data_IF_772948679530
#
_entry.id   IF_772948679530
#
_cell.length_a   1.000
_cell.length_b   1.000
_cell.length_c   1.000
_cell.angle_alpha   90.00
_cell.angle_beta   90.00
_cell.angle_gamma   90.00
#
_symmetry.space_group_name_H-M   'P 1'
#
loop_
_entity.id
_entity.type
_entity.pdbx_description
1 polymer ?
#
# COMPACT_ATOMS: atom_id res chain seq x y z
N UNK A 1 -15.06 1.38 -4.13
CA UNK A 1 -14.49 1.09 -2.93
C UNK A 1 -13.84 1.56 -2.49
N UNK A 2 -13.88 2.12 -1.66
CA UNK A 2 -12.04 3.03 -1.01
C UNK A 2 -11.34 2.34 -0.61
N UNK A 3 -10.41 2.90 -1.80
CA UNK A 3 -8.86 1.57 -1.55
C UNK A 3 -7.87 3.14 -1.62
N UNK A 4 -7.36 3.28 -0.58
CA UNK A 4 -5.60 4.52 -0.50
C UNK A 4 -4.82 3.90 -0.86
N UNK A 5 -4.03 4.44 -2.00
CA UNK A 5 -2.66 3.68 -1.86
C UNK A 5 -1.58 4.98 -1.20
N UNK A 6 -0.94 4.06 -0.55
CA UNK A 6 0.30 4.25 0.21
C UNK A 6 1.64 4.57 0.09
N UNK A 7 1.99 5.09 -0.34
CA UNK A 7 3.78 5.67 -0.59
C UNK A 7 4.49 5.47 0.51
N UNK A 8 5.22 4.14 0.44
CA UNK A 8 5.78 3.73 2.28
C UNK A 8 6.80 4.12 2.31
N UNK A 9 7.43 5.09 1.61
CA UNK A 9 9.26 5.67 2.10
C UNK A 9 8.92 7.41 2.25
N UNK A 10 9.80 7.47 2.99
CA UNK A 10 9.96 8.93 3.26
C UNK A 10 11.03 9.53 3.27
N UNK A 11 11.39 8.83 2.44
CA UNK A 11 13.09 9.31 1.35
C UNK A 11 13.10 10.30 0.57
N UNK A 12 14.05 11.34 0.53
CA UNK A 12 14.56 12.32 -0.61
C UNK A 12 14.61 11.61 -2.04
N UNK A 13 14.25 11.84 -3.47
CA UNK A 13 13.97 11.27 -4.36
C UNK A 13 13.70 9.63 -4.70
N UNK A 14 13.21 9.65 -4.09
CA UNK A 14 12.31 8.09 -3.77
C UNK A 14 11.18 7.92 -5.30
N UNK A 15 12.10 7.13 -5.81
CA UNK A 15 11.78 6.44 -6.90
C UNK A 15 10.38 5.56 -6.94
N UNK A 16 9.39 5.38 -5.50
CA UNK A 16 8.39 4.76 -5.71
C UNK A 16 7.34 5.74 -5.70
N UNK A 17 7.38 7.37 -5.53
CA UNK A 17 6.57 8.08 -6.10
C UNK A 17 5.85 7.97 -7.19
N UNK A 18 7.11 7.59 -8.43
CA UNK A 18 6.57 7.52 -9.97
C UNK A 18 5.23 6.37 -10.21
N UNK A 19 6.18 5.25 -9.05
CA UNK A 19 5.16 3.87 -8.87
C UNK A 19 4.06 4.09 -8.78
N UNK A 20 3.93 5.33 -7.28
CA UNK A 20 2.32 5.60 -6.80
C UNK A 20 1.66 5.90 -7.83
N UNK A 21 1.88 7.18 -8.61
CA UNK A 21 1.55 7.86 -9.75
C UNK A 21 1.25 6.97 -10.63
N UNK A 22 2.06 5.97 -11.14
CA UNK A 22 1.56 5.09 -12.15
C UNK A 22 0.08 4.20 -11.74
N UNK A 23 0.34 3.57 -10.41
CA UNK A 23 -0.51 2.96 -9.97
C UNK A 23 -1.83 3.73 -9.56
N UNK A 24 -1.74 5.01 -8.68
CA UNK A 24 -3.08 5.90 -8.62
C UNK A 24 -3.50 5.94 -10.26
N UNK A 25 -3.12 6.29 -11.22
CA UNK A 25 -3.64 6.94 -12.56
C UNK A 25 -4.25 5.59 -13.31
N UNK A 26 -4.20 4.64 -12.78
CA UNK A 26 -4.34 3.33 -13.27
C UNK A 26 -6.02 2.92 -12.25
N UNK A 27 -5.53 2.78 -11.34
CA UNK A 27 -6.56 2.72 -10.33
C UNK A 27 -7.66 3.58 -10.08
N UNK A 28 -7.57 5.04 -11.14
CA UNK A 28 -8.95 5.67 -11.17
C UNK A 28 -9.46 5.44 -12.39
N UNK A 29 -8.23 5.06 -13.46
CA UNK A 29 -8.83 4.12 -14.60
C UNK A 29 -9.72 3.00 -14.66
N UNK A 30 -9.64 2.34 -13.74
CA UNK A 30 -9.82 1.16 -13.22
C UNK A 30 -11.37 1.22 -12.62
N UNK A 31 -11.99 2.69 -12.63
CA UNK A 31 -13.21 2.98 -12.41
C UNK A 31 -14.06 2.46 -11.06
N UNK A 32 -13.55 1.70 -10.33
CA UNK A 32 -14.09 0.63 -9.09
C UNK A 32 -13.94 1.33 -7.88
N UNK A 33 -12.37 2.35 -7.90
CA UNK A 33 -11.61 2.57 -6.77
C UNK A 33 -11.89 4.07 -6.30
N UNK A 34 -12.15 4.09 -4.91
CA UNK A 34 -12.31 5.74 -4.77
C UNK A 34 -10.69 5.78 -4.09
N UNK A 35 -10.40 6.72 -4.46
CA UNK A 35 -8.41 6.41 -4.09
C UNK A 35 -7.88 7.50 -3.97
N UNK A 36 -6.97 7.80 -3.00
CA UNK A 36 -5.99 8.78 -2.55
C UNK A 36 -4.59 8.36 -2.31
N UNK A 37 -3.52 9.09 -2.68
CA UNK A 37 -2.54 8.92 -2.08
C UNK A 37 -1.88 9.27 -0.90
N UNK A 38 -1.58 8.55 0.03
CA UNK A 38 -1.53 8.73 1.65
C UNK A 38 0.22 8.72 1.15
N UNK A 39 1.12 9.57 1.85
CA UNK A 39 2.15 9.55 1.68
C UNK A 39 2.83 9.60 3.54
N UNK A 40 3.73 8.64 3.73
CA UNK A 40 4.44 8.64 5.06
C UNK A 40 5.11 9.26 5.70
N UNK A 41 5.19 10.73 4.68
CA UNK A 41 6.19 11.79 5.22
C UNK A 41 4.73 12.88 6.05
N UNK A 42 3.48 12.61 5.16
CA UNK A 42 2.79 13.34 5.62
C UNK A 42 1.69 12.85 6.99
N UNK A 43 1.66 11.56 7.44
CA UNK A 43 0.70 10.60 7.89
C UNK A 43 1.79 9.67 8.95
N UNK A 44 2.27 9.62 9.09
CA UNK A 44 3.43 8.65 9.68
C UNK A 44 3.97 9.76 10.85
N UNK A 45 3.55 9.45 12.09
CA UNK A 45 4.40 9.69 13.24
C UNK A 45 6.08 9.57 13.37
N UNK A 46 6.46 10.49 14.08
CA UNK A 46 8.08 10.47 13.98
C UNK A 46 8.78 9.21 14.82
N UNK A 47 7.98 9.10 16.11
CA UNK A 47 8.00 7.91 16.71
C UNK A 47 6.40 6.99 16.98
N UNK A 48 7.14 5.87 17.46
CA UNK A 48 5.85 4.93 17.50
C UNK A 48 4.81 5.34 18.53
N UNK A 49 3.56 5.61 18.35
CA UNK A 49 2.63 5.71 19.31
C UNK A 49 1.82 5.01 19.39
N UNK A 50 1.57 3.92 19.93
CA UNK A 50 0.73 2.39 20.20
C UNK A 50 -1.33 3.04 19.75
N UNK A 51 -1.83 2.15 19.14
CA UNK A 51 -2.65 2.20 18.87
C UNK A 51 -3.91 2.81 20.06
N UNK A 52 -3.82 2.31 21.02
CA UNK A 52 -4.64 2.26 21.78
C UNK A 52 -4.47 3.99 23.12
N UNK A 53 -3.53 4.86 22.31
CA UNK A 53 -2.97 6.09 22.91
C UNK A 53 -4.13 7.04 21.92
N UNK A 54 -4.89 7.80 22.39
CA UNK A 54 -5.05 8.67 21.66
C UNK A 54 -4.51 9.89 21.56
N UNK A 55 -3.98 10.42 19.96
CA UNK A 55 -3.30 11.13 20.10
C UNK A 55 -3.69 11.54 18.77
N UNK A 56 -4.11 13.19 18.87
CA UNK A 56 -4.04 14.39 17.31
C UNK A 56 -3.27 13.68 16.26
N UNK A 57 -1.78 13.55 16.43
CA UNK A 57 -1.29 13.10 15.67
C UNK A 57 -1.18 12.09 14.25
N UNK A 58 -2.03 11.03 15.37
CA UNK A 58 -2.23 9.31 14.23
C UNK A 58 -3.82 9.36 14.12
N UNK A 59 -4.55 10.50 14.72
CA UNK A 59 -6.19 10.70 14.41
C UNK A 59 -6.60 10.69 12.89
N UNK A 60 -6.07 11.28 12.33
CA UNK A 60 -5.77 11.54 10.77
C UNK A 60 -5.49 9.81 9.90
N UNK A 61 -4.34 9.36 10.32
CA UNK A 61 -4.52 8.53 9.32
C UNK A 61 -5.47 7.38 9.91
N UNK A 62 -5.63 7.06 11.62
CA UNK A 62 -6.29 5.94 11.84
C UNK A 62 -8.34 6.41 11.00
N UNK A 63 -7.91 7.64 10.86
CA UNK A 63 -9.67 7.76 10.13
C UNK A 63 -10.18 7.41 9.43
N UNK A 64 -8.81 7.28 7.61
CA UNK A 64 -8.51 7.18 6.90
C UNK A 64 -8.79 5.71 7.05
N UNK A 65 -7.92 4.88 7.77
CA UNK A 65 -7.41 3.17 8.17
C UNK A 65 -9.02 2.66 8.18
N UNK A 66 -10.00 3.36 9.21
CA UNK A 66 -11.37 2.76 9.55
C UNK A 66 -11.64 2.44 8.41
N UNK A 67 -12.26 3.98 7.43
CA UNK A 67 -13.35 4.13 6.76
C UNK A 67 -12.90 3.11 4.79
N UNK A 68 -11.23 2.88 4.91
CA UNK A 68 -10.47 1.69 3.44
C UNK A 68 -11.43 0.55 3.85
N UNK A 69 -12.05 0.32 2.35
CA UNK A 69 -11.99 -1.01 2.12
C UNK A 69 -11.41 -2.30 1.66
N UNK A 70 -10.07 -1.38 1.81
CA UNK A 70 -8.96 -1.98 1.36
C UNK A 70 -7.01 -1.26 1.37
N UNK A 71 -6.18 -1.89 0.97
CA UNK A 71 -4.95 -1.36 0.98
C UNK A 71 -4.45 -1.64 -0.62
N UNK A 72 -3.60 -0.55 -1.34
CA UNK A 72 -2.22 -0.25 -1.85
C UNK A 72 -1.04 -0.34 -1.40
N UNK A 73 0.01 -0.93 -1.09
CA UNK A 73 1.06 -0.65 -0.24
C UNK A 73 2.01 -0.42 -1.96
N UNK A 74 2.64 0.89 -1.77
CA UNK A 74 3.89 1.36 -2.70
C UNK A 74 5.27 1.37 -1.89
N UNK A 75 5.98 0.33 -1.96
CA UNK A 75 7.20 0.47 -0.90
C UNK A 75 8.48 0.34 -1.50
N UNK A 76 9.38 0.47 -1.34
CA UNK A 76 11.29 0.22 -1.78
C UNK A 76 11.32 -1.31 -0.89
N UNK A 77 12.25 -1.74 -1.36
CA UNK A 77 12.81 -2.88 -0.52
C UNK A 77 14.52 -2.12 0.28
N UNK A 78 14.44 -1.95 1.64
CA UNK A 78 15.74 -1.61 2.18
C UNK A 78 16.00 -2.75 3.37
N UNK A 79 17.42 -3.41 2.95
CA UNK A 79 18.45 -4.11 3.62
C UNK A 79 17.28 -5.54 4.03
N UNK A 80 16.34 -5.51 3.14
CA UNK A 80 15.61 -7.35 3.03
C UNK A 80 14.33 -6.83 3.73
N UNK A 81 14.22 -5.48 4.13
CA UNK A 81 12.93 -4.98 4.48
C UNK A 81 12.55 -4.44 3.79
N UNK A 82 11.10 -3.69 4.45
CA UNK A 82 10.64 -2.28 3.96
C UNK A 82 10.87 -1.62 5.05
N UNK A 83 10.40 -0.17 4.36
CA UNK A 83 10.78 1.23 5.44
C UNK A 83 10.44 1.04 6.55
N UNK A 84 11.41 1.60 7.50
CA UNK A 84 10.80 2.07 8.61
C UNK A 84 9.63 3.02 9.10
N UNK A 85 9.36 3.78 8.26
CA UNK A 85 8.15 4.86 7.97
C UNK A 85 7.06 4.34 7.52
N UNK A 86 6.96 2.85 6.75
CA UNK A 86 5.53 2.33 6.54
C UNK A 86 5.24 1.77 7.64
N UNK A 87 6.44 1.20 8.35
CA UNK A 87 6.00 1.02 9.95
C UNK A 87 5.31 1.53 10.71
N UNK A 88 5.82 3.02 10.89
CA UNK A 88 5.46 3.71 12.40
C UNK A 88 3.96 4.27 11.66
N UNK A 89 3.74 4.41 10.25
CA UNK A 89 2.14 4.61 9.85
C UNK A 89 1.32 3.42 9.97
N UNK A 90 1.84 2.18 10.07
CA UNK A 90 0.91 0.72 10.44
C UNK A 90 0.83 0.75 11.50
N UNK A 91 1.89 0.70 12.69
CA UNK A 91 1.45 0.66 13.75
C UNK A 91 0.64 1.89 15.00
N UNK A 92 0.51 2.87 13.81
CA UNK A 92 -0.37 3.82 14.54
C UNK A 92 -1.94 3.74 14.66
N UNK A 93 -2.33 2.43 13.68
CA UNK A 93 -3.36 1.51 14.06
C UNK A 93 -4.02 0.29 13.78
N UNK A 94 -4.59 -0.57 14.20
CA UNK A 94 -5.02 -1.80 14.23
C UNK A 94 -5.93 -2.46 14.15
N UNK A 95 -7.06 -2.22 14.97
CA UNK A 95 -8.28 -2.96 14.72
C UNK A 95 -8.80 -2.09 13.44
N UNK A 96 -8.30 -1.09 12.85
CA UNK A 96 -8.91 -0.38 11.45
C UNK A 96 -8.99 -1.50 10.48
N UNK A 97 -7.50 -2.36 10.32
CA UNK A 97 -7.14 -3.33 9.61
C UNK A 97 -7.53 -4.18 9.16
N UNK A 98 -8.54 -4.65 10.59
CA UNK A 98 -8.98 -6.39 10.67
C UNK A 98 -9.99 -6.69 9.31
N UNK A 99 -9.28 -7.75 8.63
CA UNK A 99 -10.20 -8.37 7.49
C UNK A 99 -10.41 -7.68 6.26
N UNK A 100 -9.26 -6.04 5.83
CA UNK A 100 -9.19 -5.64 5.19
C UNK A 100 -8.05 -6.50 3.58
N UNK A 101 -7.86 -6.15 2.42
CA UNK A 101 -7.26 -6.96 1.81
C UNK A 101 -6.64 -5.94 1.49
N UNK A 102 -5.55 -6.21 1.06
CA UNK A 102 -3.77 -5.55 0.66
C UNK A 102 -3.05 -5.83 -0.34
N UNK A 103 -3.46 -5.03 -1.45
CA UNK A 103 -1.84 -5.21 -2.54
C UNK A 103 -0.29 -4.73 -2.28
N UNK A 104 0.05 -5.33 -3.03
CA UNK A 104 1.92 -5.00 -2.82
C UNK A 104 2.01 -4.05 -4.26
N UNK A 105 2.86 -3.03 -4.10
CA UNK A 105 4.11 -2.80 -5.10
C UNK A 105 5.32 -2.33 -4.72
N UNK A 106 5.78 -3.14 -4.99
CA UNK A 106 7.45 -3.50 -4.47
C UNK A 106 8.03 -2.52 -5.19
N UNK A 107 8.94 -1.70 -4.84
CA UNK A 107 10.11 -0.93 -6.31
C UNK A 107 11.38 -1.27 -5.88
N UNK A 108 11.86 -1.28 -6.77
CA UNK A 108 13.68 -1.71 -6.59
C UNK A 108 14.75 -0.55 -7.37
N UNK A 109 15.75 -0.58 -7.31
CA UNK A 109 16.85 -0.11 -8.51
C UNK A 109 17.12 -1.50 -8.42
N UNK A 110 17.26 -2.40 -8.30
CA UNK A 110 17.67 -3.49 -8.87
C UNK A 110 16.72 -4.42 -9.58
N UNK A 111 17.14 -5.81 -10.25
CA UNK A 111 16.66 -6.62 -10.91
C UNK A 111 15.67 -7.48 -10.13
N UNK A 112 16.14 -7.63 -9.09
CA UNK A 112 15.26 -8.90 -8.03
C UNK A 112 13.94 -7.86 -7.19
N UNK A 113 13.57 -6.80 -8.07
CA UNK A 113 12.34 -6.15 -7.72
C UNK A 113 12.15 -5.81 -6.33
N UNK A 114 12.42 -6.23 -5.42
CA UNK A 114 12.10 -5.43 -3.81
C UNK A 114 11.49 -6.87 -3.72
N UNK A 115 11.23 -8.17 -4.04
CA UNK A 115 10.52 -9.32 -3.72
C UNK A 115 10.89 -9.60 -2.53
N UNK A 116 11.88 -9.41 -1.98
CA UNK A 116 11.58 -9.53 -0.17
C UNK A 116 10.75 -8.87 0.93
N UNK A 117 10.76 -7.61 0.80
CA UNK A 117 9.76 -6.57 1.33
C UNK A 117 8.52 -7.12 1.29
N UNK A 118 8.18 -8.48 0.62
CA UNK A 118 6.45 -8.73 0.57
C UNK A 118 6.56 -10.33 2.14
N UNK A 119 7.79 -10.59 1.90
CA UNK A 119 8.17 -11.37 3.11
C UNK A 119 8.26 -10.85 4.44
N UNK A 120 8.94 -9.97 4.22
CA UNK A 120 8.91 -8.83 5.98
C UNK A 120 7.66 -8.57 6.13
N UNK A 121 6.75 -8.43 4.96
CA UNK A 121 5.41 -8.01 5.04
C UNK A 121 4.66 -8.83 5.94
N UNK A 122 4.55 -10.22 5.47
CA UNK A 122 3.90 -11.28 5.87
C UNK A 122 3.37 -11.73 7.41
N UNK A 123 4.63 -11.73 8.51
CA UNK A 123 4.10 -11.12 9.58
C UNK A 123 3.06 -10.19 10.30
N UNK A 124 3.44 -8.74 9.45
CA UNK A 124 2.60 -7.44 9.96
C UNK A 124 1.58 -7.54 9.64
N UNK A 125 1.23 -8.36 7.92
CA UNK A 125 -0.37 -8.57 8.03
C UNK A 125 -1.43 -9.56 8.17
N UNK A 126 -0.49 -10.75 8.64
CA UNK A 126 -0.72 -11.97 9.73
C UNK A 126 -0.98 -11.49 10.87
N UNK A 127 -0.41 -10.43 11.31
CA UNK A 127 -0.91 -9.96 13.57
C UNK A 127 -2.03 -8.95 13.25
N UNK A 128 -2.28 -7.81 12.00
CA UNK A 128 -2.86 -7.10 11.42
C UNK A 128 -4.34 -7.82 11.00
N UNK A 129 -4.19 -9.01 11.16
CA UNK A 129 -5.67 -9.43 9.94
C UNK A 129 -5.68 -8.90 8.70
N UNK A 130 -4.86 -8.39 8.32
CA UNK A 130 -5.21 -8.31 6.61
C UNK A 130 -5.25 -9.59 5.62
N UNK A 131 -5.15 -9.31 4.85
CA UNK A 131 -5.78 -10.20 4.00
C UNK A 131 -4.94 -10.18 2.27
N UNK A 132 -3.81 -10.47 2.37
CA UNK A 132 -3.07 -10.31 1.08
C UNK A 132 -3.66 -10.88 -0.59
N UNK A 133 -4.08 -9.63 -1.27
CA UNK A 133 -4.69 -9.62 -2.36
C UNK A 133 -4.07 -9.61 -3.95
N UNK A 134 -2.43 -9.78 -3.12
CA UNK A 134 -2.02 -9.95 -4.65
C UNK A 134 -0.18 -8.92 -4.60
N UNK A 135 0.99 -9.14 -5.52
CA UNK A 135 1.92 -8.37 -5.59
C UNK A 135 2.40 -7.73 -6.80
N UNK A 136 2.81 -6.82 -7.28
CA UNK A 136 3.86 -6.54 -8.77
C UNK A 136 4.97 -5.80 -8.00
N UNK A 137 5.99 -6.32 -8.76
CA UNK A 137 7.27 -5.83 -8.09
C UNK A 137 7.85 -4.48 -9.92
N UNK A 138 8.63 -3.57 -9.45
CA UNK A 138 8.75 -2.99 -10.52
C UNK A 138 10.46 -3.01 -9.76
N UNK A 139 11.12 -3.95 -11.00
CA UNK A 139 12.33 -3.75 -10.47
C UNK A 139 13.10 -3.03 -11.81
N UNK A 140 14.55 -2.24 -11.52
CA UNK A 140 15.02 -1.18 -11.99
C UNK A 140 14.22 -0.30 -12.92
N UNK A 141 13.78 0.69 -11.44
CA UNK A 141 12.75 1.72 -11.31
C UNK A 141 13.01 2.63 -11.87
N UNK A 142 14.41 3.05 -11.98
CA UNK A 142 15.07 4.07 -12.87
C UNK A 142 15.42 4.06 -14.19
N UNK A 143 15.23 3.35 -14.97
CA UNK A 143 15.00 2.69 -16.21
C UNK A 143 13.92 2.73 -16.55
N UNK A 144 12.82 2.21 -15.92
CA UNK A 144 11.50 2.19 -16.35
C UNK A 144 10.20 2.75 -16.62
N UNK A 145 10.52 4.19 -16.41
CA UNK A 145 9.74 4.74 -16.69
C UNK A 145 10.66 6.23 -17.35
N UNK A 146 9.94 6.70 -18.71
CA UNK A 146 10.45 7.95 -19.04
C UNK A 146 11.07 9.27 -18.14
N UNK A 147 11.05 10.67 -19.45
CA UNK A 147 10.95 11.98 -18.41
C UNK A 147 9.73 12.53 -18.47
N UNK A 148 8.37 12.08 -18.90
CA UNK A 148 7.12 12.27 -18.51
C UNK A 148 6.70 11.21 -17.42
N UNK A 149 7.28 10.81 -16.87
CA UNK A 149 6.58 9.19 -15.80
C UNK A 149 5.61 8.31 -16.84
N UNK A 150 6.05 8.20 -18.06
CA UNK A 150 5.57 7.29 -18.55
C UNK A 150 5.83 5.92 -18.30
N UNK A 151 5.40 4.25 -18.14
CA UNK A 151 5.78 3.51 -17.97
C UNK A 151 6.26 3.03 -19.63
N UNK A 152 7.94 2.62 -19.56
CA UNK A 152 8.21 2.02 -20.76
C UNK A 152 7.91 0.57 -21.20
N UNK A 153 8.09 -0.41 -19.82
CA UNK A 153 7.35 -1.81 -20.08
C UNK A 153 5.56 -1.63 -19.75
N UNK A 154 5.15 -1.60 -21.03
CA UNK A 154 3.33 -1.77 -21.27
C UNK A 154 2.91 -3.48 -20.25
N UNK A 155 3.84 -4.12 -20.26
CA UNK A 155 3.19 -5.42 -19.56
C UNK A 155 2.64 -5.00 -18.37
N UNK A 156 3.34 -4.41 -17.17
CA UNK A 156 3.16 -3.14 -15.95
C UNK A 156 1.21 -3.09 -16.11
N UNK A 157 0.53 -2.67 -16.96
CA UNK A 157 -0.62 -2.15 -17.25
C UNK A 157 -1.21 -4.11 -17.03
N UNK A 158 -1.42 -4.86 -17.87
CA UNK A 158 -2.02 -5.75 -17.09
C UNK A 158 -1.77 -6.67 -15.86
N UNK A 159 -0.47 -6.71 -15.28
CA UNK A 159 0.01 -6.89 -13.80
C UNK A 159 -1.06 -6.06 -13.11
N UNK A 160 -1.10 -5.35 -13.18
CA UNK A 160 -1.76 -3.94 -12.12
C UNK A 160 -2.83 -4.29 -12.42
N UNK A 161 -3.81 -4.15 -13.98
CA UNK A 161 -4.81 -4.57 -13.99
C UNK A 161 -5.93 -5.94 -13.14
N UNK A 162 -4.95 -7.30 -12.99
CA UNK A 162 -5.03 -8.07 -12.62
C UNK A 162 -5.38 -7.60 -11.07
N UNK A 163 -4.17 -7.64 -10.53
CA UNK A 163 -3.95 -6.78 -9.33
C UNK A 163 -5.30 -6.42 -8.91
N UNK A 164 -5.47 -5.24 -9.44
CA UNK A 164 -6.87 -4.43 -9.01
C UNK A 164 -8.18 -5.17 -9.02
N UNK A 165 -8.02 -6.27 -10.20
CA UNK A 165 -9.44 -6.94 -9.98
C UNK A 165 -9.58 -7.87 -8.87
N UNK A 166 -8.39 -8.27 -8.58
CA UNK A 166 -8.29 -9.39 -7.61
C UNK A 166 -8.45 -8.68 -5.96
N UNK A 167 -7.68 -7.30 -5.68
CA UNK A 167 -8.25 -6.30 -4.89
C UNK A 167 -9.76 -6.32 -4.70
N UNK A 168 -9.71 -5.91 -5.71
CA UNK A 168 -11.44 -5.71 -5.46
C UNK A 168 -13.12 -6.84 -5.30
N UNK A 169 -12.33 -7.52 -5.97
CA UNK A 169 -13.13 -9.57 -5.45
C UNK A 169 -12.85 -9.25 -3.93
N UNK A 170 -11.91 -9.54 -3.70
CA UNK A 170 -11.07 -9.31 -1.98
C UNK A 170 -12.30 -8.47 -1.01
N UNK A 171 -12.25 -7.27 -1.51
CA UNK A 171 -12.83 -5.98 -0.51
C UNK A 171 -14.34 -5.94 -0.78
N UNK A 172 -15.11 -6.88 -1.88
CA UNK A 172 -16.38 -7.13 -1.96
C UNK A 172 -16.69 -8.29 -1.13
N UNK A 173 -15.98 -9.27 -1.19
CA UNK A 173 -16.60 -10.20 -0.11
C UNK A 173 -15.78 -10.28 1.24
N UNK A 174 -14.54 -9.35 1.70
CA UNK A 174 -14.37 -9.15 2.73
C UNK A 174 -15.35 -8.58 3.42
N UNK A 175 -16.05 -7.39 3.20
CA UNK A 175 -17.17 -6.31 3.44
C UNK A 175 -18.07 -6.85 4.25
N UNK A 176 -18.74 -8.18 3.63
CA UNK A 176 -19.42 -9.04 4.20
C UNK A 176 -19.13 -9.50 5.46
N UNK A 177 -17.76 -10.16 5.46
CA UNK A 177 -16.79 -10.92 7.26
C UNK A 177 -17.23 -9.89 7.99
N UNK A 178 -16.15 -8.35 7.47
CA UNK A 178 -16.38 -7.38 8.43
C UNK A 178 -17.22 -7.26 9.28
N UNK A 179 -18.77 -6.71 8.26
CA UNK A 179 -19.81 -6.30 8.56
C UNK A 179 -20.84 -7.79 9.83
N UNK A 180 -20.11 -9.06 9.44
CA UNK A 180 -20.85 -10.48 10.37
C UNK A 180 -19.72 -10.27 11.38
N UNK A 181 -18.84 -10.17 12.23
CA UNK A 181 -17.66 -9.96 12.90
C UNK A 181 -17.91 -8.72 13.83
N UNK A 182 -18.45 -7.63 13.31
CA UNK A 182 -18.78 -6.50 14.11
C UNK A 182 -19.83 -6.72 14.78
N UNK A 183 -20.74 -7.26 14.30
CA UNK A 183 -22.39 -7.68 15.19
C UNK A 183 -21.79 -8.60 16.65
#
# INVERSE_FOLDING_TARGET
MYIPIILGTGRSDRQSEKVAHYVHVRAESFGQFDTELIDVREYAAQFTIPPWEENAATKPWRDIAAKADGFIIVAPEYNHGYPGELKLLLDQAYEEYFDKPVALCGVSSGQFSGVRLNFALQDVWFTMKMVPAGATFFGNVKELFDEHENILDETYNTRIDDMLKRLLAYAKALKNVRDDLSK
#
